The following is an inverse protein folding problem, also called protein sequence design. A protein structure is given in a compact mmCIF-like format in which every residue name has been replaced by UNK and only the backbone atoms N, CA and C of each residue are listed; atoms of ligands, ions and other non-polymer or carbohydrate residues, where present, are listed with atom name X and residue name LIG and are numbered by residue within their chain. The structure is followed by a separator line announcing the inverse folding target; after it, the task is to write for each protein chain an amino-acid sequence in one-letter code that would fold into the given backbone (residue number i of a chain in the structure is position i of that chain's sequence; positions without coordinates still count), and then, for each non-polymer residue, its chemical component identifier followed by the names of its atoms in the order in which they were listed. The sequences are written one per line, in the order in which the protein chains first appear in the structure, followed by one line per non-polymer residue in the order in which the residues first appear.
data_IF_923478691086
#
_entry.id   IF_923478691086
#
_cell.length_a   1.000
_cell.length_b   1.000
_cell.length_c   1.000
_cell.angle_alpha   90.00
_cell.angle_beta   90.00
_cell.angle_gamma   90.00
#
_symmetry.space_group_name_H-M   'P 1'
#
loop_
_entity.id
_entity.type
_entity.pdbx_description
1 polymer ?
#
# COMPACT_ATOMS: atom_id res chain seq x y z
N UNK A 1 -4.64 -5.49 28.33
CA UNK A 1 -3.68 -4.61 27.64
C UNK A 1 -4.52 -4.96 26.11
N UNK A 2 -5.58 -4.24 25.80
CA UNK A 2 -6.15 -4.30 24.41
C UNK A 2 -5.41 -4.01 23.55
N UNK A 3 -4.65 -4.53 22.10
CA UNK A 3 -4.20 -4.01 21.24
C UNK A 3 -5.50 -3.13 20.52
N UNK A 4 -5.30 -2.28 20.12
CA UNK A 4 -6.55 -1.21 19.58
C UNK A 4 -6.70 -1.87 18.34
N UNK A 5 -7.37 -2.21 17.96
CA UNK A 5 -7.91 -2.42 16.40
C UNK A 5 -7.36 -1.73 15.31
N UNK A 6 -5.88 -1.61 14.80
CA UNK A 6 -6.24 -0.95 13.64
C UNK A 6 -7.14 -1.28 12.90
N UNK A 7 -7.32 0.05 12.15
CA UNK A 7 -8.24 -0.41 10.96
C UNK A 7 -7.91 -0.85 9.64
N UNK A 8 -8.31 -1.32 9.26
CA UNK A 8 -8.79 -2.19 7.89
C UNK A 8 -7.97 -1.26 6.56
N UNK A 9 -7.18 -1.70 5.74
CA UNK A 9 -7.67 -0.70 4.30
C UNK A 9 -8.61 0.04 3.87
N UNK A 10 -9.91 -0.77 3.96
CA UNK A 10 -10.76 -0.39 3.23
C UNK A 10 -11.60 0.53 4.72
N UNK A 11 -11.65 0.16 5.64
CA UNK A 11 -12.38 1.37 6.81
C UNK A 11 -11.22 2.90 6.60
N UNK A 12 -9.62 2.81 6.55
CA UNK A 12 -8.96 3.38 7.04
C UNK A 12 -9.44 4.92 5.11
N UNK A 13 -9.53 4.22 3.67
CA UNK A 13 -9.94 4.79 2.78
C UNK A 13 -10.97 5.27 3.04
N UNK A 14 -12.40 4.77 3.50
CA UNK A 14 -13.53 5.05 3.42
C UNK A 14 -13.99 6.29 4.35
N UNK A 15 -12.93 6.35 5.54
CA UNK A 15 -12.78 7.70 6.44
C UNK A 15 -12.12 8.82 5.60
N UNK A 16 -11.05 8.44 4.92
CA UNK A 16 -10.18 9.66 4.50
C UNK A 16 -10.74 10.29 3.18
N UNK A 17 -11.90 9.02 2.62
CA UNK A 17 -12.79 9.59 1.70
C UNK A 17 -13.93 11.00 1.98
N UNK A 18 -14.29 10.82 3.20
CA UNK A 18 -15.26 11.63 4.06
C UNK A 18 -14.54 12.90 4.92
N UNK A 19 -13.64 12.58 4.72
CA UNK A 19 -12.47 13.52 5.23
C UNK A 19 -12.35 14.65 4.10
N UNK A 20 -11.35 14.01 3.04
CA UNK A 20 -11.47 15.21 2.08
C UNK A 20 -12.89 15.39 1.33
N UNK A 21 -14.14 15.08 1.40
CA UNK A 21 -14.97 15.54 0.94
C UNK A 21 -15.45 16.61 1.48
N UNK A 22 -15.49 16.45 3.08
CA UNK A 22 -15.68 17.71 3.98
C UNK A 22 -14.65 18.96 3.81
N UNK A 23 -13.21 18.42 3.58
CA UNK A 23 -12.56 19.45 3.46
C UNK A 23 -12.63 20.66 2.06
N UNK A 24 -13.06 19.53 1.30
CA UNK A 24 -13.65 20.26 -0.40
C UNK A 24 -14.60 20.87 -0.05
N UNK A 25 -15.40 20.74 0.80
CA UNK A 25 -17.03 21.40 0.65
C UNK A 25 -17.03 23.00 1.18
N UNK A 26 -15.88 23.23 2.00
CA UNK A 26 -15.78 24.75 2.57
C UNK A 26 -16.17 24.97 3.85
N UNK A 27 -16.58 23.55 3.96
CA UNK A 27 -17.91 24.37 5.27
C UNK A 27 -16.98 24.42 6.76
N UNK A 28 -16.14 23.59 6.59
CA UNK A 28 -15.36 23.21 8.20
C UNK A 28 -14.26 24.97 8.39
N UNK A 29 -14.54 25.00 9.62
CA UNK A 29 -13.92 26.00 10.32
C UNK A 29 -12.65 26.01 10.30
N UNK A 30 -11.33 27.01 10.42
CA UNK A 30 -10.47 26.69 10.30
C UNK A 30 -9.35 25.80 11.24
N UNK A 31 -9.87 25.39 12.47
CA UNK A 31 -10.02 24.78 13.61
C UNK A 31 -10.19 23.32 13.34
N UNK A 32 -11.34 23.03 12.40
CA UNK A 32 -11.62 21.76 12.45
C UNK A 32 -10.77 21.67 11.03
N UNK A 33 -11.15 22.57 10.07
CA UNK A 33 -9.82 21.73 8.80
C UNK A 33 -8.92 21.21 9.55
N UNK A 34 -7.42 21.91 10.23
CA UNK A 34 -6.18 21.61 10.44
C UNK A 34 -6.78 20.25 10.96
N UNK A 35 -7.53 19.89 12.17
CA UNK A 35 -8.23 18.72 12.80
C UNK A 35 -8.01 17.45 11.74
N UNK A 36 -9.22 17.87 10.59
CA UNK A 36 -9.73 17.13 9.33
C UNK A 36 -8.34 16.59 8.96
N UNK A 37 -7.62 17.65 8.58
CA UNK A 37 -6.32 17.48 7.54
C UNK A 37 -5.34 16.21 8.52
N UNK A 38 -5.12 16.69 9.87
CA UNK A 38 -3.90 15.90 10.78
C UNK A 38 -4.63 14.34 10.46
N UNK A 39 -5.97 14.38 10.51
CA UNK A 39 -6.83 13.18 10.38
C UNK A 39 -6.01 12.04 9.48
N UNK A 40 -6.74 12.84 8.55
CA UNK A 40 -6.26 12.46 6.43
C UNK A 40 -4.86 12.23 6.58
N UNK A 41 -4.07 12.90 7.22
CA UNK A 41 -2.35 12.66 6.88
C UNK A 41 -2.30 11.03 7.56
N UNK A 42 -2.90 10.66 8.93
CA UNK A 42 -3.08 9.78 9.55
C UNK A 42 -3.32 8.38 8.93
N UNK A 43 -4.34 8.63 8.83
CA UNK A 43 -5.24 7.85 7.43
C UNK A 43 -4.52 7.45 6.42
N UNK A 44 -4.18 8.08 5.48
CA UNK A 44 -3.30 8.01 4.43
C UNK A 44 -2.15 7.33 4.81
N UNK A 45 -0.83 7.85 5.51
CA UNK A 45 -0.39 6.48 6.16
C UNK A 45 -0.71 5.03 6.66
N UNK A 46 -1.94 5.10 7.06
CA UNK A 46 -2.47 3.47 7.24
C UNK A 46 -2.61 2.76 6.32
N UNK A 47 -3.06 3.76 4.97
CA UNK A 47 -3.65 3.15 3.20
C UNK A 47 -2.12 2.51 3.17
N UNK A 48 -1.05 3.34 2.98
CA UNK A 48 0.21 3.35 2.51
C UNK A 48 0.73 2.28 2.78
N UNK A 49 0.70 2.02 4.03
CA UNK A 49 1.68 0.73 5.33
C UNK A 49 0.43 -0.46 4.35
N UNK A 50 -0.72 -0.73 4.84
CA UNK A 50 -1.69 -1.51 4.00
C UNK A 50 -1.18 -2.45 2.31
N UNK A 51 -1.14 -0.93 1.57
CA UNK A 51 -1.05 -1.69 0.20
C UNK A 51 1.06 -2.04 0.19
N UNK A 52 1.24 -1.48 1.11
CA UNK A 52 3.06 -1.95 1.51
C UNK A 52 2.98 -3.76 1.71
N UNK A 53 2.67 -3.40 2.45
CA UNK A 53 2.45 -5.30 3.96
C UNK A 53 1.32 -6.14 2.39
N UNK A 54 0.93 -5.31 1.38
CA UNK A 54 0.45 -6.50 0.51
C UNK A 54 1.08 -6.47 -0.42
N UNK A 55 2.10 -5.62 -0.81
CA UNK A 55 2.89 -5.88 -2.10
C UNK A 55 3.90 -6.63 -1.97
N UNK A 56 4.48 -6.54 -0.56
CA UNK A 56 5.48 -7.80 0.30
C UNK A 56 5.21 -8.98 0.39
N UNK A 57 3.69 -9.10 0.77
CA UNK A 57 3.40 -10.41 0.53
C UNK A 57 3.22 -11.22 -0.92
N UNK A 58 2.52 -10.28 -1.47
CA UNK A 58 2.99 -10.58 -3.37
C UNK A 58 4.42 -11.05 -3.76
N UNK A 59 5.45 -10.25 -3.18
CA UNK A 59 6.47 -10.42 -3.79
C UNK A 59 7.10 -11.43 -3.00
N UNK A 60 6.93 -12.07 -2.13
CA UNK A 60 7.11 -13.52 -1.39
C UNK A 60 6.78 -14.60 -1.59
N UNK A 61 5.17 -14.73 -1.97
CA UNK A 61 4.49 -15.79 -3.24
C UNK A 61 5.31 -15.87 -4.38
N UNK A 62 5.68 -14.72 -5.01
CA UNK A 62 5.93 -14.90 -6.35
C UNK A 62 7.78 -15.90 -6.13
N UNK A 63 8.07 -15.51 -5.12
CA UNK A 63 9.52 -15.72 -4.85
C UNK A 63 10.11 -16.85 -4.28
N UNK A 64 8.61 -17.85 -4.00
CA UNK A 64 8.55 -18.93 -3.78
C UNK A 64 8.00 -19.62 -5.44
N UNK A 65 8.99 -20.19 -5.57
CA UNK A 65 9.10 -21.34 -6.85
C UNK A 65 8.14 -22.64 -5.68
N UNK A 66 6.69 -22.32 -6.06
CA UNK A 66 6.07 -23.86 -6.32
C UNK A 66 7.21 -24.70 -6.40
N UNK A 67 7.65 -26.03 -5.67
CA UNK A 67 8.47 -26.57 -6.48
C UNK A 67 8.02 -27.61 -7.30
N UNK A 68 8.36 -27.02 -8.28
CA UNK A 68 7.93 -27.68 -9.85
C UNK A 68 9.62 -26.88 -10.21
N UNK A 69 10.61 -28.15 -9.64
CA UNK A 69 12.12 -27.84 -10.26
C UNK A 69 11.55 -28.34 -11.47
N UNK A 70 11.93 -26.89 -12.81
CA UNK A 70 12.18 -27.35 -13.88
C UNK A 70 13.92 -26.92 -14.25
N UNK A 71 14.32 -28.06 -13.74
CA UNK A 71 15.88 -28.20 -14.44
C UNK A 71 15.55 -27.86 -15.78
N UNK A 72 15.96 -26.57 -16.53
CA UNK A 72 16.21 -26.45 -18.10
C UNK A 72 17.30 -25.94 -18.07
N UNK A 73 18.62 -26.55 -18.52
CA UNK A 73 20.23 -26.85 -18.76
C UNK A 73 20.29 -25.01 -19.33
N UNK A 74 21.24 -24.30 -19.20
CA UNK A 74 21.97 -24.14 -20.67
C UNK A 74 21.21 -23.16 -21.13
N UNK A 75 20.65 -21.71 -21.41
CA UNK A 75 21.75 -21.10 -22.49
C UNK A 75 22.25 -20.09 -22.81
N UNK A 76 23.35 -20.46 -22.43
CA UNK A 76 24.95 -19.90 -22.60
C UNK A 76 24.99 -20.27 -24.21
N UNK A 77 23.74 -18.71 -24.72
CA UNK A 77 24.13 -18.62 -26.65
C UNK A 77 24.21 -17.54 -26.33
N UNK A 78 25.90 -17.33 -26.87
CA UNK A 78 26.63 -16.14 -27.55
C UNK A 78 25.45 -15.74 -28.65
N UNK A 79 25.45 -14.26 -28.24
CA UNK A 79 24.84 -13.45 -30.19
C UNK A 79 26.08 -11.67 -29.76
N UNK A 80 27.18 -12.29 -30.24
CA UNK A 80 27.72 -11.47 -30.78
C UNK A 80 28.09 -9.97 -30.47
N UNK A 81 29.34 -10.21 -29.45
CA UNK A 81 30.64 -9.47 -29.98
C UNK A 81 30.77 -8.87 -31.44
N UNK A 82 29.92 -7.19 -31.57
CA UNK A 82 30.91 -6.76 -33.13
C UNK A 82 30.26 -5.08 -32.24
N UNK A 83 31.45 -4.64 -32.01
CA UNK A 83 31.32 -2.87 -31.50
C UNK A 83 32.59 -2.11 -31.69
#
# INVERSE_FOLDING_TARGET
MAKGKEASFEEALKQLEAIVAKLESGDAKLEESIRLFEEGMRLSGICQKRLDEADRKIEVLLRKPSGIERETEDESVILDKDG
#
